data_IF_138607940190
#
_entry.id   IF_138607940190
#
_cell.length_a   1.000
_cell.length_b   1.000
_cell.length_c   1.000
_cell.angle_alpha   90.00
_cell.angle_beta   90.00
_cell.angle_gamma   90.00
#
_symmetry.space_group_name_H-M   'P 1'
#
loop_
_entity.id
_entity.type
_entity.pdbx_description
1 polymer ?
#
# COMPACT_ATOMS: atom_id res chain seq x y z
N UNK A 1 -7.23 -8.66 32.37
CA UNK A 1 -8.39 -8.85 32.98
C UNK A 1 -8.12 -7.34 34.24
N UNK A 2 -8.93 -5.98 34.15
CA UNK A 2 -8.83 -4.79 34.65
C UNK A 2 -9.37 -5.32 35.87
N UNK A 3 -9.87 -6.40 36.79
CA UNK A 3 -10.61 -6.25 37.49
C UNK A 3 -9.70 -6.76 38.91
N UNK A 4 -9.58 -6.01 39.90
CA UNK A 4 -8.76 -5.75 40.96
C UNK A 4 -8.75 -6.60 41.91
N UNK A 5 -10.14 -7.36 41.89
CA UNK A 5 -11.26 -8.59 42.72
C UNK A 5 -10.83 -9.46 41.82
N UNK A 6 -10.35 -9.67 41.08
CA UNK A 6 -10.63 -11.38 40.09
C UNK A 6 -9.39 -11.99 40.16
N UNK A 7 -10.25 -13.40 40.60
CA UNK A 7 -8.70 -14.15 41.22
C UNK A 7 -9.08 -15.21 39.82
N UNK A 8 -7.92 -15.65 39.40
CA UNK A 8 -7.34 -16.35 38.44
C UNK A 8 -6.87 -17.47 38.81
N UNK A 9 -7.24 -18.66 38.80
CA UNK A 9 -6.52 -19.79 39.13
C UNK A 9 -5.77 -20.70 38.04
N UNK A 10 -4.56 -20.69 37.01
CA UNK A 10 -4.16 -21.53 36.30
C UNK A 10 -3.63 -22.80 36.53
N UNK A 11 -4.16 -23.76 36.17
CA UNK A 11 -3.71 -25.18 36.34
C UNK A 11 -2.88 -25.76 35.43
N UNK A 12 -1.31 -25.99 36.25
CA UNK A 12 -0.42 -26.30 35.07
C UNK A 12 0.11 -27.57 35.34
N UNK A 13 -0.57 -28.68 34.20
CA UNK A 13 -0.24 -29.88 34.42
C UNK A 13 0.86 -30.61 33.64
N UNK A 14 1.30 -29.77 32.54
CA UNK A 14 2.43 -30.19 31.96
C UNK A 14 3.66 -29.15 31.14
N UNK A 15 4.20 -29.59 30.58
CA UNK A 15 5.38 -29.08 29.95
C UNK A 15 4.74 -28.02 28.20
N UNK A 16 4.82 -27.35 28.01
CA UNK A 16 4.42 -27.11 26.62
C UNK A 16 5.14 -27.41 25.48
N UNK A 17 6.01 -28.61 25.93
CA UNK A 17 6.73 -29.27 24.43
C UNK A 17 6.09 -30.44 23.63
N UNK A 18 5.07 -30.86 25.15
CA UNK A 18 3.86 -31.94 24.07
C UNK A 18 2.97 -31.45 22.75
N UNK A 19 2.68 -29.92 23.09
CA UNK A 19 1.86 -29.11 22.31
C UNK A 19 2.73 -28.40 21.12
N UNK A 20 4.02 -28.51 20.98
CA UNK A 20 4.43 -27.48 19.65
C UNK A 20 3.76 -27.87 18.51
N UNK A 21 3.43 -28.87 18.25
CA UNK A 21 2.77 -29.20 17.11
C UNK A 21 1.00 -28.50 17.18
N UNK A 22 1.02 -28.24 18.07
CA UNK A 22 -0.81 -27.43 18.21
C UNK A 22 -0.62 -26.52 18.59
N UNK A 23 -0.66 -25.80 19.72
CA UNK A 23 -0.49 -24.71 20.59
C UNK A 23 0.21 -23.69 20.01
N UNK A 24 1.83 -24.16 19.26
CA UNK A 24 2.83 -23.34 19.10
C UNK A 24 2.89 -23.15 17.59
N UNK A 25 1.55 -24.03 16.77
CA UNK A 25 1.34 -24.02 15.41
C UNK A 25 0.40 -23.46 14.62
N UNK A 26 0.51 -22.17 14.65
CA UNK A 26 -0.09 -21.23 13.73
C UNK A 26 -1.14 -21.76 13.07
N UNK A 27 -0.74 -22.76 11.99
CA UNK A 27 -1.56 -23.45 11.17
C UNK A 27 -2.96 -24.46 12.05
N UNK A 28 -2.63 -25.02 12.88
CA UNK A 28 -3.44 -25.28 13.40
C UNK A 28 -4.02 -24.83 14.32
N UNK A 29 -3.78 -24.03 15.10
CA UNK A 29 -4.42 -22.86 15.53
C UNK A 29 -5.87 -22.19 14.49
N UNK A 30 -4.82 -21.99 13.50
CA UNK A 30 -6.06 -21.13 12.36
C UNK A 30 -6.96 -22.75 12.05
N UNK A 31 -6.83 -23.61 11.95
CA UNK A 31 -7.60 -24.78 11.39
C UNK A 31 -8.76 -25.08 12.61
N UNK A 32 -8.33 -24.49 13.88
CA UNK A 32 -8.94 -24.88 14.55
C UNK A 32 -10.13 -23.25 14.98
N UNK A 33 -10.18 -22.74 14.43
CA UNK A 33 -10.41 -21.62 14.82
C UNK A 33 -10.27 -20.52 16.02
N UNK A 34 -8.57 -21.32 16.20
CA UNK A 34 -8.41 -20.58 17.62
C UNK A 34 -7.89 -19.10 17.61
N UNK A 35 -6.79 -18.85 15.98
CA UNK A 35 -6.60 -17.68 15.34
C UNK A 35 -7.52 -17.06 14.42
N UNK A 36 -8.00 -16.39 14.30
CA UNK A 36 -8.75 -15.78 13.42
C UNK A 36 -8.04 -15.58 11.75
N UNK A 37 -8.56 -15.38 10.75
CA UNK A 37 -8.01 -15.23 9.49
C UNK A 37 -7.06 -14.54 9.81
N UNK A 38 -5.71 -14.99 9.02
CA UNK A 38 -4.49 -14.03 8.84
C UNK A 38 -4.95 -12.90 7.88
N UNK A 39 -4.66 -11.38 8.83
CA UNK A 39 -5.31 -10.27 8.45
C UNK A 39 -3.71 -9.95 8.06
N UNK A 40 -4.03 -9.56 7.13
CA UNK A 40 -3.08 -9.03 5.77
C UNK A 40 -3.07 -7.94 5.67
N UNK A 41 -2.23 -6.80 5.68
CA UNK A 41 -2.35 -5.71 5.97
C UNK A 41 -1.61 -5.11 4.54
N UNK A 42 -1.23 -3.44 4.44
CA UNK A 42 -0.90 -2.56 3.46
C UNK A 42 0.71 -3.11 3.70
N UNK A 43 1.30 -2.69 4.72
CA UNK A 43 3.10 -3.45 4.72
C UNK A 43 3.29 -4.43 4.90
N UNK A 44 2.40 -5.47 4.94
CA UNK A 44 2.18 -6.95 4.63
C UNK A 44 2.41 -6.99 2.81
N UNK A 45 1.66 -6.29 2.12
CA UNK A 45 1.64 -6.74 0.97
C UNK A 45 2.79 -5.27 0.05
N UNK A 46 3.31 -4.12 1.27
CA UNK A 46 4.42 -3.76 0.74
C UNK A 46 5.51 -4.83 0.48
N UNK A 47 6.11 -5.63 1.64
CA UNK A 47 6.98 -6.37 2.28
C UNK A 47 7.52 -7.48 0.40
N UNK A 48 6.19 -7.33 0.41
CA UNK A 48 5.68 -8.68 -1.08
C UNK A 48 6.32 -8.02 -2.39
N UNK A 49 6.42 -6.58 -2.11
CA UNK A 49 6.85 -5.95 -3.99
C UNK A 49 8.36 -6.70 -4.29
N UNK A 50 8.70 -7.28 -5.18
CA UNK A 50 10.00 -7.35 -6.13
C UNK A 50 10.58 -6.55 -6.27
N UNK A 51 10.58 -5.10 -5.62
CA UNK A 51 11.30 -4.04 -5.67
C UNK A 51 11.95 -3.94 -4.74
N UNK A 52 13.08 -3.73 -4.48
CA UNK A 52 13.72 -3.41 -2.77
C UNK A 52 14.41 -2.13 -2.91
N UNK A 53 12.93 -1.60 -1.58
CA UNK A 53 13.12 -0.27 -0.89
C UNK A 53 11.57 0.44 -1.25
N UNK A 54 11.53 0.91 -0.02
CA UNK A 54 9.93 1.71 0.66
C UNK A 54 10.41 2.90 -0.26
N UNK A 55 10.88 3.23 -1.67
CA UNK A 55 10.91 4.52 -2.02
C UNK A 55 9.91 4.98 -2.84
N UNK A 56 9.07 6.21 -2.48
CA UNK A 56 7.95 6.14 -3.64
C UNK A 56 8.56 6.97 -4.75
N UNK A 57 8.26 6.47 -5.46
CA UNK A 57 8.69 7.60 -7.38
C UNK A 57 7.69 8.50 -7.21
N UNK A 58 8.39 9.75 -7.12
CA UNK A 58 7.00 11.14 -7.37
C UNK A 58 7.47 11.96 -7.94
N UNK A 59 6.56 12.81 -8.62
CA UNK A 59 6.86 14.01 -8.77
C UNK A 59 6.44 15.55 -8.37
N UNK A 60 7.56 16.21 -8.00
CA UNK A 60 6.74 17.27 -7.20
C UNK A 60 6.06 18.68 -7.40
N UNK A 61 5.19 19.01 -7.06
CA UNK A 61 4.45 20.66 -7.33
C UNK A 61 5.68 21.40 -8.09
N UNK A 62 5.04 21.98 -9.44
CA UNK A 62 5.89 23.05 -9.89
C UNK A 62 6.95 22.41 -10.52
N UNK A 63 7.54 20.99 -10.97
CA UNK A 63 8.07 20.44 -12.18
C UNK A 63 7.48 20.21 -12.99
N UNK A 64 8.19 19.85 -14.10
CA UNK A 64 7.86 19.87 -15.99
C UNK A 64 6.69 18.61 -15.47
N UNK A 65 6.14 18.71 -16.90
CA UNK A 65 5.45 17.84 -17.27
C UNK A 65 6.62 16.46 -18.11
N UNK A 66 7.24 17.14 -18.42
CA UNK A 66 8.92 15.81 -19.15
C UNK A 66 9.29 15.37 -17.84
N UNK A 67 9.30 16.18 -17.07
CA UNK A 67 10.23 15.23 -15.49
C UNK A 67 9.01 14.16 -14.76
N UNK A 68 7.75 14.22 -14.92
CA UNK A 68 6.83 12.94 -14.56
C UNK A 68 7.14 12.24 -16.08
N UNK A 69 7.41 11.94 -17.30
CA UNK A 69 7.35 11.34 -18.20
C UNK A 69 8.64 10.56 -18.16
N UNK A 70 9.62 10.90 -17.62
CA UNK A 70 11.00 10.81 -17.57
C UNK A 70 11.12 9.56 -16.57
N UNK A 71 10.41 10.15 -14.87
CA UNK A 71 10.32 8.97 -13.90
C UNK A 71 9.57 7.78 -14.35
N UNK A 72 7.92 8.02 -15.43
CA UNK A 72 7.44 6.76 -15.92
C UNK A 72 8.44 5.93 -16.46
N UNK A 73 8.87 6.21 -17.51
CA UNK A 73 9.95 5.92 -18.17
C UNK A 73 10.70 5.11 -17.71
N UNK A 74 12.01 6.07 -17.11
CA UNK A 74 12.73 5.29 -16.16
C UNK A 74 12.46 4.42 -15.33
N UNK A 75 11.57 4.11 -14.60
CA UNK A 75 10.97 3.50 -13.45
C UNK A 75 10.17 2.37 -14.31
N UNK A 76 9.58 1.93 -14.96
CA UNK A 76 8.55 1.58 -15.98
C UNK A 76 7.32 1.51 -14.98
N UNK A 77 6.93 2.38 -14.31
CA UNK A 77 5.57 3.25 -13.65
C UNK A 77 4.43 3.28 -14.32
N UNK A 78 2.90 3.08 -14.56
CA UNK A 78 2.43 3.69 -15.11
C UNK A 78 1.59 5.05 -14.42
N UNK A 79 2.08 5.14 -13.42
CA UNK A 79 1.41 6.53 -12.59
C UNK A 79 2.17 6.91 -11.51
N UNK A 80 2.33 8.05 -10.94
CA UNK A 80 3.16 8.80 -10.01
C UNK A 80 2.22 9.80 -8.89
N UNK A 81 2.50 10.26 -7.83
CA UNK A 81 1.93 10.46 -6.57
C UNK A 81 2.16 12.33 -7.39
N UNK A 82 1.72 13.40 -7.31
CA UNK A 82 2.12 14.46 -6.90
C UNK A 82 2.30 14.80 -5.59
N UNK A 83 3.48 15.22 -5.24
CA UNK A 83 3.70 15.65 -3.85
C UNK A 83 4.00 17.13 -3.70
N UNK A 84 3.65 17.78 -2.12
CA UNK A 84 3.99 19.04 -1.92
C UNK A 84 4.11 19.12 -0.79
N UNK A 85 5.98 19.08 0.12
CA UNK A 85 6.32 18.99 1.10
C UNK A 85 6.06 17.33 1.69
N UNK A 86 5.67 16.43 0.80
CA UNK A 86 5.47 15.42 1.01
C UNK A 86 4.39 14.64 1.20
N UNK A 87 2.93 15.62 1.15
CA UNK A 87 1.82 15.49 1.05
C UNK A 87 1.10 15.22 -0.53
N UNK A 88 0.57 14.03 -0.67
CA UNK A 88 -0.49 13.96 -2.34
C UNK A 88 -1.62 15.11 -2.34
N UNK A 89 -0.59 15.54 -3.14
CA UNK A 89 -2.04 16.69 -3.95
C UNK A 89 -2.57 16.52 -5.12
N UNK A 90 -2.20 15.36 -5.94
CA UNK A 90 -2.60 15.62 -7.14
C UNK A 90 -1.87 13.80 -7.15
N UNK A 91 -2.23 13.55 -8.91
CA UNK A 91 -1.87 12.05 -9.29
C UNK A 91 -1.35 12.05 -11.01
N UNK A 92 -0.60 11.79 -11.72
CA UNK A 92 0.26 11.79 -13.13
C UNK A 92 -0.56 10.39 -13.31
N UNK A 93 -0.81 9.89 -14.49
CA UNK A 93 -1.09 8.72 -15.29
C UNK A 93 -0.59 8.30 -16.52
N UNK A 94 0.26 7.61 -17.11
CA UNK A 94 0.81 7.54 -18.52
C UNK A 94 -0.33 8.30 -19.57
N UNK A 95 -1.14 7.43 -19.47
CA UNK A 95 -2.10 7.48 -20.68
C UNK A 95 -3.16 9.10 -20.43
N UNK A 96 -3.12 9.34 -19.70
CA UNK A 96 -4.09 10.90 -19.76
C UNK A 96 -3.12 11.34 -20.26
N UNK A 97 -1.53 12.04 -20.01
CA UNK A 97 -0.38 12.52 -20.08
C UNK A 97 -0.04 12.93 -20.80
N UNK A 98 0.20 11.50 -21.74
CA UNK A 98 0.34 11.24 -23.31
C UNK A 98 -0.65 11.55 -23.97
N UNK A 99 -1.84 11.40 -23.66
CA UNK A 99 -3.17 11.86 -24.48
C UNK A 99 -3.18 13.70 -25.04
N UNK A 100 -2.87 14.20 -23.60
CA UNK A 100 -3.07 15.53 -23.13
C UNK A 100 -1.53 16.49 -23.94
N UNK A 101 -0.30 15.61 -23.82
CA UNK A 101 1.10 16.11 -24.86
C UNK A 101 0.75 15.55 -26.17
N UNK A 102 -0.42 14.95 -26.79
CA UNK A 102 -0.54 14.94 -28.27
C UNK A 102 -1.21 15.81 -28.50
N UNK A 103 -2.01 16.30 -27.71
CA UNK A 103 -3.45 17.11 -28.45
C UNK A 103 -2.01 18.38 -28.29
N UNK A 104 -1.73 19.00 -27.21
CA UNK A 104 -0.72 19.94 -27.08
C UNK A 104 0.44 19.63 -26.78
N UNK A 105 1.44 19.96 -27.16
CA UNK A 105 2.70 19.59 -27.52
C UNK A 105 3.59 20.89 -26.18
N UNK A 106 3.19 21.75 -26.19
CA UNK A 106 3.49 22.68 -25.31
C UNK A 106 3.51 22.77 -23.88
N UNK A 107 2.22 21.48 -23.43
CA UNK A 107 2.47 20.88 -22.08
C UNK A 107 3.59 20.16 -21.35
N UNK A 108 4.90 19.66 -22.45
CA UNK A 108 5.68 19.11 -21.71
C UNK A 108 6.97 19.91 -21.11
N UNK A 109 6.73 21.84 -21.08
CA UNK A 109 7.02 22.68 -20.40
C UNK A 109 6.39 23.31 -19.47
N UNK A 110 5.44 22.93 -19.14
CA UNK A 110 4.31 23.28 -18.55
C UNK A 110 4.46 23.13 -16.96
N UNK A 111 4.14 22.79 -15.48
CA UNK A 111 4.16 22.55 -14.38
C UNK A 111 3.49 21.18 -14.83
N UNK A 112 3.89 20.27 -13.82
CA UNK A 112 2.82 18.83 -13.90
C UNK A 112 1.55 19.23 -12.74
N UNK A 113 1.38 20.35 -12.64
CA UNK A 113 -0.35 20.71 -12.05
C UNK A 113 -1.30 20.73 -12.87
N UNK A 114 -0.82 21.20 -14.30
CA UNK A 114 -1.59 21.50 -15.34
C UNK A 114 -2.66 20.27 -16.23
N UNK A 115 -1.33 18.85 -15.59
CA UNK A 115 -1.97 17.43 -16.36
C UNK A 115 -2.21 16.74 -15.34
N UNK A 116 -2.52 17.28 -13.61
CA UNK A 116 -2.28 16.47 -12.87
C UNK A 116 -3.94 15.71 -12.50
N UNK A 117 -4.23 14.67 -12.27
CA UNK A 117 -5.82 14.43 -11.69
C UNK A 117 -5.76 14.50 -9.92
N UNK A 118 -6.74 13.73 -9.76
CA UNK A 118 -6.98 13.55 -8.45
C UNK A 118 -5.94 13.08 -7.30
N UNK A 119 -5.95 13.63 -6.11
CA UNK A 119 -4.57 12.53 -5.68
C UNK A 119 -5.51 11.37 -5.32
N UNK A 120 -4.18 10.34 -5.24
CA UNK A 120 -4.38 8.88 -4.90
C UNK A 120 -5.16 8.95 -3.30
N UNK A 121 -5.89 8.16 -3.05
CA UNK A 121 -6.56 7.76 -1.61
C UNK A 121 -4.69 7.87 -0.53
N UNK A 122 -4.88 8.05 0.22
CA UNK A 122 -4.19 7.66 1.86
C UNK A 122 -4.77 6.35 1.90
N UNK A 123 -3.59 5.46 3.00
CA UNK A 123 -3.94 4.64 3.95
C UNK A 123 -2.72 4.22 4.85
N UNK A 124 -3.16 3.65 6.11
CA UNK A 124 -2.06 3.52 6.78
C UNK A 124 -1.62 1.81 7.12
N UNK A 125 -0.07 2.20 6.81
CA UNK A 125 0.28 0.53 6.84
C UNK A 125 -0.15 -0.64 7.74
N UNK A 126 -1.28 -0.52 8.65
CA UNK A 126 -1.77 -1.23 9.29
C UNK A 126 -3.02 -1.68 8.83
N UNK A 127 -3.60 -0.91 7.94
CA UNK A 127 -4.89 -1.01 7.25
C UNK A 127 -4.62 -2.22 6.44
N UNK A 128 -6.02 -3.32 6.69
CA UNK A 128 -6.54 -4.08 6.30
C UNK A 128 -6.48 -4.16 5.07
N UNK A 129 -5.97 -5.64 4.12
CA UNK A 129 -6.43 -5.77 2.60
C UNK A 129 -7.89 -5.31 2.26
N UNK A 130 -9.22 -5.84 3.11
CA UNK A 130 -10.33 -5.58 2.39
C UNK A 130 -10.58 -3.89 2.23
N UNK A 131 -9.71 -2.80 2.87
CA UNK A 131 -10.20 -2.06 3.00
C UNK A 131 -9.31 -1.19 1.65
N UNK A 132 -7.75 -1.53 1.26
CA UNK A 132 -6.86 -1.08 0.43
C UNK A 132 -7.70 -1.44 -0.86
N UNK A 133 -7.81 -3.10 -0.85
CA UNK A 133 -8.93 -3.65 -2.07
C UNK A 133 -10.12 -2.55 -2.44
N UNK A 134 -10.88 -2.26 -1.52
CA UNK A 134 -11.75 -1.46 -1.82
C UNK A 134 -11.55 0.26 -2.47
N UNK A 135 -10.92 0.50 -1.97
CA UNK A 135 -10.16 2.16 -2.09
C UNK A 135 -9.77 1.90 -3.91
N UNK A 136 -8.68 0.70 -4.17
CA UNK A 136 -8.55 0.28 -5.56
C UNK A 136 -9.87 -0.13 -6.86
N UNK A 137 -10.96 -0.60 -5.76
CA UNK A 137 -12.01 -1.08 -6.77
C UNK A 137 -12.84 0.25 -7.03
N UNK A 138 -12.80 1.14 -6.32
CA UNK A 138 -13.50 2.69 -6.72
C UNK A 138 -13.07 3.76 -7.80
N UNK A 139 -12.41 3.22 -7.96
CA UNK A 139 -11.96 3.37 -9.57
C UNK A 139 -10.25 4.12 -9.05
N UNK A 140 -9.99 4.29 -7.58
CA UNK A 140 -8.69 4.62 -7.58
C UNK A 140 -7.47 4.16 -8.77
N UNK A 141 -6.53 4.17 -9.45
CA UNK A 141 -5.53 3.26 -10.09
C UNK A 141 -4.50 2.79 -8.65
N UNK A 142 -3.90 3.87 -7.70
CA UNK A 142 -3.12 3.29 -6.85
C UNK A 142 -3.82 3.37 -5.37
N UNK A 143 -3.15 4.02 -4.22
CA UNK A 143 -3.14 3.68 -3.25
C UNK A 143 -2.00 3.75 -2.34
N UNK A 144 -1.76 5.17 -1.57
CA UNK A 144 -0.86 5.20 -0.75
C UNK A 144 -0.40 4.92 0.45
N UNK A 145 0.10 4.51 0.96
CA UNK A 145 0.59 3.89 2.12
C UNK A 145 1.38 5.21 3.05
N UNK A 146 0.73 5.27 4.19
CA UNK A 146 1.85 6.01 5.09
C UNK A 146 1.72 5.31 6.56
N UNK A 147 3.23 5.69 6.86
CA UNK A 147 3.40 5.22 8.38
C UNK A 147 3.92 6.72 9.29
N UNK A 148 3.74 7.34 10.43
CA UNK A 148 3.88 8.44 10.89
C UNK A 148 3.59 9.36 10.14
N UNK A 149 3.28 9.91 9.51
CA UNK A 149 2.67 10.97 8.47
C UNK A 149 3.73 11.43 7.40
N UNK A 150 4.46 10.40 6.69
CA UNK A 150 4.65 10.03 5.73
C UNK A 150 4.82 9.47 4.99
N UNK A 151 4.72 9.53 3.41
CA UNK A 151 4.27 8.77 2.34
C UNK A 151 5.62 7.76 2.02
N UNK A 152 5.34 6.15 2.84
CA UNK A 152 6.03 5.30 2.41
C UNK A 152 5.96 4.51 1.21
N UNK A 153 4.70 4.63 0.50
CA UNK A 153 4.44 3.41 -0.54
C UNK A 153 3.47 3.71 -1.41
N UNK A 154 3.22 2.83 -2.46
CA UNK A 154 2.36 2.63 -3.61
C UNK A 154 1.61 1.37 -3.36
N UNK A 155 0.45 1.33 -3.59
CA UNK A 155 0.31 0.08 -3.91
C UNK A 155 -1.28 -0.14 -4.66
N UNK A 156 -1.09 -0.96 -6.10
CA UNK A 156 -1.83 -1.23 -7.05
C UNK A 156 -3.24 -2.32 -6.76
N UNK A 157 -3.47 -2.34 -8.19
CA UNK A 157 -4.42 -3.52 -8.10
C UNK A 157 -3.34 -4.86 -8.68
N UNK A 158 -2.06 -4.73 -9.47
CA UNK A 158 -1.44 -5.94 -9.62
C UNK A 158 -0.77 -6.53 -8.18
N UNK A 159 -0.60 -5.44 -7.44
CA UNK A 159 0.39 -5.89 -5.78
C UNK A 159 -0.68 -6.72 -5.10
N UNK A 160 -2.22 -6.52 -5.30
CA UNK A 160 -3.31 -7.30 -4.40
C UNK A 160 -3.58 -8.51 -5.51
N UNK A 161 -3.38 -8.53 -6.64
CA UNK A 161 -3.87 -9.63 -7.31
C UNK A 161 -2.50 -10.24 -7.47
N UNK A 162 -2.08 -10.39 -7.10
CA UNK A 162 -0.54 -11.17 -7.10
C UNK A 162 -0.25 -11.79 -5.91
N UNK A 163 -0.30 -11.02 -4.27
CA UNK A 163 -0.99 -11.74 -3.24
C UNK A 163 -1.13 -12.83 -3.41
N UNK A 164 -2.86 -12.69 -4.16
CA UNK A 164 -4.17 -13.81 -4.22
C UNK A 164 -3.83 -14.59 -4.62
N UNK A 165 -2.50 -14.70 -5.54
CA UNK A 165 -2.40 -15.55 -6.37
C UNK A 165 -1.27 -16.64 -5.82
N UNK A 166 -0.32 -15.99 -4.95
CA UNK A 166 0.56 -16.85 -3.69
C UNK A 166 0.10 -17.31 -3.07
N UNK A 167 -1.06 -17.39 -2.57
CA UNK A 167 -1.62 -18.08 -1.50
C UNK A 167 -1.92 -19.47 -2.69
#
# INVERSE_FOLDING_TARGET
VDDPDACVVCLLCDTGERYLSKVYNEEWLREHQILGPERVTADDLMDRKERPGREVIAVQVGEKVRRAIELIEANNVSQLPVLRDGRPVGSVLEGEVMSAVIEDPSLLDASVESVAGEAFPVVDEGEELPVVSRQLSRGAPAVLVEEDGEIVGILTRYDVLHHLMDE
#
